data_IF_068785412684
#
_entry.id   IF_068785412684
#
_cell.length_a   1.000
_cell.length_b   1.000
_cell.length_c   1.000
_cell.angle_alpha   90.00
_cell.angle_beta   90.00
_cell.angle_gamma   90.00
#
_symmetry.space_group_name_H-M   'P 1'
#
loop_
_entity.id
_entity.type
_entity.pdbx_description
1 polymer ?
#
# COMPACT_ATOMS: atom_id res chain seq x y z
N UNK A 1 42.13 -52.84 18.59
CA UNK A 1 42.10 -52.94 19.75
C UNK A 1 40.96 -51.51 20.23
N UNK A 2 39.34 -51.98 19.98
CA UNK A 2 38.84 -52.04 21.37
C UNK A 2 38.68 -50.98 22.19
N UNK A 3 37.29 -50.29 22.10
CA UNK A 3 36.42 -50.91 22.41
C UNK A 3 34.83 -49.44 22.20
N UNK A 4 33.76 -49.82 21.90
CA UNK A 4 32.61 -50.34 22.50
C UNK A 4 32.40 -49.40 23.82
N UNK A 5 31.04 -48.87 23.69
CA UNK A 5 30.01 -49.36 24.42
C UNK A 5 29.10 -48.20 24.62
N UNK A 6 27.96 -48.54 23.96
CA UNK A 6 26.59 -48.42 24.64
C UNK A 6 25.84 -47.83 25.68
N UNK A 7 24.48 -47.33 25.00
CA UNK A 7 22.99 -47.64 25.48
C UNK A 7 22.94 -46.70 26.82
N UNK A 8 21.53 -45.98 26.34
CA UNK A 8 20.37 -45.94 26.81
C UNK A 8 19.58 -45.24 26.70
N UNK A 9 18.26 -45.08 25.86
CA UNK A 9 16.88 -45.56 26.03
C UNK A 9 16.23 -44.98 27.39
N UNK A 10 15.40 -43.88 26.91
CA UNK A 10 14.37 -44.28 27.73
C UNK A 10 13.01 -43.00 26.72
N UNK A 11 12.31 -42.62 26.41
CA UNK A 11 10.70 -43.38 26.67
C UNK A 11 9.65 -42.16 26.90
N UNK A 12 8.57 -42.15 26.66
CA UNK A 12 7.18 -41.50 26.91
C UNK A 12 7.63 -40.04 27.46
N UNK A 13 6.15 -39.08 26.59
CA UNK A 13 5.07 -39.52 26.74
C UNK A 13 4.51 -38.48 26.01
N UNK A 14 3.15 -39.24 25.19
CA UNK A 14 2.39 -38.62 24.46
C UNK A 14 1.37 -37.90 25.37
N UNK A 15 0.70 -36.43 24.63
CA UNK A 15 -0.16 -35.56 25.56
C UNK A 15 -0.96 -34.96 24.96
N UNK A 16 -2.30 -35.76 24.60
CA UNK A 16 -3.18 -35.73 23.26
C UNK A 16 -4.30 -34.49 24.08
N UNK A 17 -4.33 -33.77 23.18
CA UNK A 17 -4.85 -32.16 23.52
C UNK A 17 -5.99 -32.26 22.64
N UNK A 18 -6.99 -31.97 22.76
CA UNK A 18 -8.43 -32.23 22.13
C UNK A 18 -8.95 -31.33 21.78
N UNK A 19 -9.50 -30.92 20.08
CA UNK A 19 -10.05 -29.97 19.78
C UNK A 19 -11.50 -29.90 20.50
N UNK A 20 -11.39 -28.54 20.68
CA UNK A 20 -12.98 -28.35 21.23
C UNK A 20 -13.26 -27.25 19.87
N UNK A 21 -14.18 -27.79 18.94
CA UNK A 21 -15.14 -26.67 18.33
C UNK A 21 -15.74 -25.53 19.25
N UNK A 22 -15.95 -24.33 19.05
CA UNK A 22 -16.64 -23.02 19.56
C UNK A 22 -17.26 -22.65 18.16
N UNK A 23 -18.40 -23.18 18.07
CA UNK A 23 -19.16 -22.62 16.82
C UNK A 23 -20.26 -21.30 17.56
N UNK A 24 -19.78 -19.99 17.31
CA UNK A 24 -20.55 -18.99 17.60
C UNK A 24 -21.98 -18.53 16.77
N UNK A 25 -22.96 -19.06 17.46
CA UNK A 25 -24.52 -19.03 16.99
C UNK A 25 -24.43 -17.51 17.50
N UNK A 26 -24.99 -16.45 16.57
CA UNK A 26 -25.28 -15.16 16.97
C UNK A 26 -27.08 -15.71 17.10
N UNK A 27 -27.15 -15.32 18.98
CA UNK A 27 -28.76 -15.38 19.11
C UNK A 27 -29.24 -13.92 19.15
N UNK A 28 -29.88 -13.48 18.39
CA UNK A 28 -31.21 -12.61 18.02
C UNK A 28 -32.20 -12.91 19.35
N UNK A 29 -32.17 -11.71 20.44
CA UNK A 29 -33.27 -11.81 21.85
C UNK A 29 -34.62 -11.23 20.41
N UNK A 30 -35.62 -11.94 20.54
CA UNK A 30 -37.16 -11.48 20.57
C UNK A 30 -37.30 -11.34 21.61
N UNK A 31 -37.85 -9.95 22.39
CA UNK A 31 -38.43 -10.25 23.48
C UNK A 31 -39.87 -9.77 23.59
N UNK A 32 -40.51 -10.99 23.80
CA UNK A 32 -41.66 -11.19 23.97
C UNK A 32 -42.71 -10.64 24.84
N UNK A 33 -43.98 -9.89 24.28
CA UNK A 33 -45.09 -9.13 24.59
C UNK A 33 -45.54 -9.66 25.80
N UNK A 34 -45.95 -8.79 27.34
CA UNK A 34 -46.99 -9.44 28.48
C UNK A 34 -47.78 -8.68 27.74
N UNK A 35 -49.11 -9.52 27.39
CA UNK A 35 -50.63 -9.10 27.67
C UNK A 35 -51.03 -8.72 28.67
N UNK A 36 -51.60 -7.39 28.82
CA UNK A 36 -52.51 -7.65 29.78
C UNK A 36 -53.79 -6.90 29.69
N UNK A 37 -54.59 -7.34 29.84
CA UNK A 37 -56.05 -6.31 29.70
C UNK A 37 -56.86 -6.18 30.44
N UNK A 38 -56.89 -4.60 29.84
CA UNK A 38 -57.71 -3.51 31.35
C UNK A 38 -58.90 -3.46 30.16
N UNK A 39 -60.01 -3.41 30.78
CA UNK A 39 -61.31 -2.81 29.99
C UNK A 39 -61.47 -1.64 30.12
N UNK A 40 -62.55 -0.61 29.49
CA UNK A 40 -62.55 0.35 29.14
C UNK A 40 -63.31 1.56 29.98
N UNK A 41 -62.60 2.77 30.27
CA UNK A 41 -63.08 3.88 30.49
C UNK A 41 -63.51 5.06 29.38
N UNK A 42 -64.13 5.99 28.97
CA UNK A 42 -64.27 6.79 28.23
C UNK A 42 -63.77 8.13 28.63
N UNK A 43 -62.99 8.58 27.57
CA UNK A 43 -63.14 10.32 27.47
C UNK A 43 -61.66 11.04 27.25
N UNK A 44 -61.87 11.31 25.84
CA UNK A 44 -61.69 12.96 25.86
C UNK A 44 -59.66 13.41 26.20
N UNK A 45 -58.72 13.25 25.07
CA UNK A 45 -57.71 13.97 25.30
C UNK A 45 -57.64 13.96 23.30
N UNK A 46 -57.84 15.09 23.02
CA UNK A 46 -57.63 15.21 21.16
C UNK A 46 -56.41 15.84 21.37
N UNK A 47 -55.68 16.02 20.67
CA UNK A 47 -54.56 16.81 20.30
C UNK A 47 -53.15 16.38 21.25
N UNK A 48 -52.53 15.14 20.41
CA UNK A 48 -50.98 15.60 20.93
C UNK A 48 -49.84 14.52 20.11
N UNK A 49 -50.45 14.36 18.71
CA UNK A 49 -49.86 13.04 18.28
C UNK A 49 -49.18 13.77 17.12
N UNK A 50 -49.15 14.89 16.54
CA UNK A 50 -48.35 16.07 15.52
C UNK A 50 -47.44 16.43 15.99
N UNK A 51 -46.00 16.30 16.46
CA UNK A 51 -44.58 16.32 16.79
C UNK A 51 -43.94 15.31 16.68
N UNK A 52 -44.00 14.13 15.81
CA UNK A 52 -42.34 13.32 15.89
C UNK A 52 -42.06 12.41 14.73
N UNK A 53 -41.89 13.46 13.55
CA UNK A 53 -42.00 13.07 12.36
C UNK A 53 -40.85 13.96 11.81
N UNK A 54 -39.98 14.52 12.60
CA UNK A 54 -39.34 15.30 11.89
C UNK A 54 -37.66 14.53 11.37
N UNK A 55 -38.19 13.49 10.67
CA UNK A 55 -36.23 13.31 10.35
C UNK A 55 -36.01 14.18 9.69
N UNK A 56 -35.11 14.98 10.21
CA UNK A 56 -34.05 15.41 10.15
C UNK A 56 -33.04 15.03 9.14
N UNK A 57 -33.38 15.02 7.52
CA UNK A 57 -32.42 15.00 6.73
C UNK A 57 -31.37 15.63 6.80
N UNK A 58 -30.29 14.77 7.07
CA UNK A 58 -28.68 14.96 7.07
C UNK A 58 -28.58 15.49 6.01
N UNK A 59 -27.83 16.81 5.48
CA UNK A 59 -27.39 17.46 4.29
C UNK A 59 -26.68 15.72 3.60
N UNK A 60 -27.53 15.29 2.37
CA UNK A 60 -26.67 14.28 1.52
C UNK A 60 -25.72 15.18 1.28
N UNK A 61 -24.04 14.56 2.16
CA UNK A 61 -22.52 14.94 1.97
C UNK A 61 -22.47 14.12 0.47
N UNK A 62 -22.75 14.90 -0.53
CA UNK A 62 -21.95 14.61 -1.79
C UNK A 62 -21.07 13.13 -1.57
N UNK A 63 -21.31 11.95 -1.96
CA UNK A 63 -20.19 11.05 -1.34
C UNK A 63 -18.98 11.34 -2.12
N UNK A 64 -17.88 11.39 -1.39
CA UNK A 64 -16.25 11.67 -1.99
C UNK A 64 -16.62 10.58 -3.06
N UNK A 65 -15.69 11.08 -4.71
CA UNK A 65 -15.70 10.94 -5.74
C UNK A 65 -14.69 9.14 -5.82
N UNK A 66 -14.80 8.58 -6.47
CA UNK A 66 -13.81 7.52 -6.06
C UNK A 66 -12.56 8.25 -7.77
N UNK A 67 -11.59 8.48 -7.42
CA UNK A 67 -10.37 8.51 -8.56
C UNK A 67 -10.24 7.18 -8.86
N UNK A 68 -9.75 7.11 -10.51
CA UNK A 68 -8.86 5.83 -11.01
C UNK A 68 -7.63 6.11 -11.14
N UNK A 69 -6.90 5.20 -11.31
CA UNK A 69 -5.56 5.65 -11.36
C UNK A 69 -4.85 6.13 -12.95
N UNK A 70 -4.74 6.86 -13.02
CA UNK A 70 -4.58 7.85 -14.80
C UNK A 70 -3.61 7.21 -15.45
N UNK A 71 -2.64 6.10 -14.89
CA UNK A 71 -1.22 5.47 -15.75
C UNK A 71 -1.77 4.33 -15.65
N UNK A 72 -1.18 3.65 -16.64
CA UNK A 72 -0.83 2.19 -16.64
C UNK A 72 0.32 1.71 -16.39
N UNK A 73 0.25 0.54 -15.96
CA UNK A 73 1.61 -0.09 -15.19
C UNK A 73 2.44 -0.05 -15.99
N UNK A 74 4.06 0.70 -16.01
CA UNK A 74 5.10 0.75 -16.67
C UNK A 74 5.74 -0.89 -16.34
N UNK A 75 5.91 -1.47 -17.51
CA UNK A 75 6.43 -2.72 -17.34
C UNK A 75 7.69 -3.17 -18.10
N UNK A 76 8.55 -2.72 -18.21
CA UNK A 76 9.67 -2.87 -19.16
C UNK A 76 9.99 -4.47 -18.97
N UNK A 77 10.32 -5.29 -20.24
CA UNK A 77 10.26 -6.80 -20.51
C UNK A 77 11.76 -7.19 -19.41
N UNK A 78 12.30 -6.54 -19.21
CA UNK A 78 13.75 -6.31 -18.41
C UNK A 78 13.87 -6.23 -17.27
N UNK A 79 12.36 -5.54 -16.36
CA UNK A 79 12.51 -5.48 -15.39
C UNK A 79 12.91 -6.66 -14.18
N UNK A 80 13.64 -5.41 -13.36
CA UNK A 80 14.56 -6.30 -12.47
C UNK A 80 13.86 -5.87 -10.99
N UNK A 81 13.35 -4.51 -11.19
CA UNK A 81 13.01 -4.03 -9.88
C UNK A 81 11.32 -3.41 -10.20
N UNK A 82 10.50 -3.55 -9.58
CA UNK A 82 9.18 -2.84 -9.19
C UNK A 82 9.20 -2.01 -7.83
N UNK A 83 8.85 -0.56 -8.57
CA UNK A 83 8.91 0.26 -7.72
C UNK A 83 7.20 1.08 -7.72
N UNK A 84 6.52 0.91 -6.38
CA UNK A 84 5.32 1.11 -6.30
C UNK A 84 5.58 2.50 -4.82
N UNK A 85 4.21 3.06 -5.65
CA UNK A 85 3.43 4.35 -4.58
C UNK A 85 2.51 4.11 -4.31
N UNK A 86 1.71 4.89 -3.72
CA UNK A 86 0.42 4.80 -2.85
C UNK A 86 -0.25 4.85 -4.26
N UNK A 87 -0.18 6.38 -4.57
CA UNK A 87 -1.13 6.75 -5.45
C UNK A 87 -0.79 8.14 -6.07
N UNK A 88 -1.04 8.25 -7.24
CA UNK A 88 -0.48 9.82 -7.42
C UNK A 88 -1.06 11.08 -7.54
N UNK A 89 -0.42 12.31 -6.87
CA UNK A 89 -1.31 13.40 -6.88
C UNK A 89 -1.96 14.13 -8.12
N UNK A 90 -3.47 14.90 -7.25
CA UNK A 90 -3.67 15.51 -8.43
C UNK A 90 -3.08 16.27 -9.44
N UNK A 91 -3.73 15.88 -11.05
CA UNK A 91 -3.34 16.44 -12.01
C UNK A 91 -2.28 17.66 -12.33
N UNK A 92 -3.47 18.31 -11.47
CA UNK A 92 -2.76 20.09 -11.09
C UNK A 92 -1.73 20.05 -10.14
N UNK A 93 -1.25 19.19 -9.84
CA UNK A 93 0.53 19.48 -9.17
C UNK A 93 1.15 18.29 -10.43
N UNK A 94 1.35 18.16 -11.71
CA UNK A 94 1.95 17.24 -12.42
C UNK A 94 2.48 18.37 -13.27
N UNK A 95 4.44 17.93 -13.46
CA UNK A 95 5.02 18.48 -14.62
C UNK A 95 5.36 17.64 -15.43
N UNK A 96 5.03 16.28 -15.46
CA UNK A 96 4.78 15.29 -16.78
C UNK A 96 3.71 14.16 -16.12
N UNK A 97 2.87 13.82 -17.72
CA UNK A 97 2.24 12.58 -17.45
C UNK A 97 3.12 11.07 -16.93
N UNK A 98 2.89 10.66 -16.32
CA UNK A 98 4.52 9.78 -15.60
C UNK A 98 4.28 9.15 -14.28
N UNK A 99 4.61 8.84 -13.53
CA UNK A 99 4.98 8.02 -12.08
C UNK A 99 6.11 9.44 -11.59
N UNK A 100 5.80 9.97 -10.59
CA UNK A 100 6.44 11.26 -9.44
C UNK A 100 6.17 12.26 -10.13
N UNK A 101 5.03 12.67 -10.72
CA UNK A 101 5.12 13.65 -11.14
C UNK A 101 5.11 14.99 -11.20
N UNK A 102 4.92 15.33 -9.43
CA UNK A 102 4.90 16.67 -9.30
C UNK A 102 6.72 17.21 -9.51
N UNK A 103 6.80 18.25 -9.64
CA UNK A 103 8.65 18.83 -9.78
C UNK A 103 8.95 18.90 -8.67
N UNK A 104 7.97 19.50 -7.28
CA UNK A 104 8.71 19.53 -6.13
C UNK A 104 9.13 18.38 -5.25
N UNK A 105 8.58 16.31 -5.83
CA UNK A 105 9.59 15.44 -5.65
C UNK A 105 10.67 14.88 -5.95
N UNK A 106 11.35 14.73 -5.27
CA UNK A 106 12.46 14.58 -5.44
C UNK A 106 13.57 13.11 -6.07
N UNK A 107 12.26 12.46 -6.61
CA UNK A 107 12.23 10.45 -7.38
C UNK A 107 13.31 10.82 -8.27
N UNK A 108 13.11 11.68 -9.44
CA UNK A 108 13.93 11.88 -10.29
C UNK A 108 14.83 12.54 -10.32
N UNK A 109 15.45 13.34 -8.76
CA UNK A 109 17.14 13.98 -8.87
C UNK A 109 17.32 13.04 -7.68
N UNK A 110 16.72 11.90 -7.01
CA UNK A 110 17.76 11.13 -6.58
C UNK A 110 18.06 9.85 -7.46
N UNK A 111 17.44 9.76 -8.47
CA UNK A 111 17.88 8.12 -9.56
C UNK A 111 19.08 9.23 -10.58
N UNK A 112 18.86 10.90 -11.03
CA UNK A 112 20.25 11.54 -11.49
C UNK A 112 21.03 11.63 -10.29
N UNK A 113 20.87 11.69 -9.40
CA UNK A 113 22.76 11.32 -8.51
C UNK A 113 22.99 10.01 -8.65
N UNK A 114 22.30 9.20 -8.63
CA UNK A 114 22.74 7.83 -7.93
C UNK A 114 23.41 7.18 -9.18
N UNK A 115 22.72 7.30 -10.79
CA UNK A 115 22.88 6.64 -12.18
C UNK A 115 23.70 7.45 -12.26
N UNK A 116 23.55 8.84 -12.35
CA UNK A 116 24.22 10.26 -13.46
C UNK A 116 25.61 10.97 -12.53
N UNK A 117 25.23 10.90 -11.20
CA UNK A 117 25.91 11.94 -10.39
C UNK A 117 25.39 13.37 -10.40
N UNK A 118 24.48 13.73 -11.16
CA UNK A 118 23.84 15.08 -11.40
C UNK A 118 22.65 14.70 -11.07
N UNK A 119 21.81 15.36 -9.99
CA UNK A 119 20.85 15.87 -9.32
C UNK A 119 19.19 16.44 -10.62
N UNK A 120 20.40 17.27 -11.33
CA UNK A 120 19.19 17.35 -12.53
C UNK A 120 19.16 16.83 -14.00
N UNK A 121 19.97 15.70 -14.52
CA UNK A 121 19.62 14.67 -15.41
C UNK A 121 18.49 15.06 -15.87
N UNK A 122 17.17 14.53 -14.89
CA UNK A 122 16.08 14.36 -15.62
C UNK A 122 15.23 15.84 -15.32
N UNK A 123 15.81 16.92 -15.21
CA UNK A 123 14.87 18.10 -14.83
C UNK A 123 15.44 19.54 -16.03
N UNK A 124 14.54 19.68 -16.45
CA UNK A 124 13.98 21.26 -17.20
C UNK A 124 14.21 22.07 -15.69
N UNK A 125 15.34 22.47 -15.73
CA UNK A 125 15.44 23.98 -14.72
C UNK A 125 14.49 25.26 -15.09
N UNK A 126 14.64 25.32 -16.60
CA UNK A 126 14.10 26.40 -16.90
C UNK A 126 12.75 26.60 -16.92
N UNK A 127 11.96 25.26 -17.61
CA UNK A 127 10.43 24.96 -17.55
C UNK A 127 9.83 24.50 -16.30
N UNK A 128 10.69 24.26 -15.41
CA UNK A 128 10.38 23.81 -14.17
C UNK A 128 9.69 22.18 -14.19
N UNK A 129 9.80 21.14 -14.93
CA UNK A 129 9.32 20.08 -15.71
C UNK A 129 10.16 19.06 -15.47
N UNK A 130 10.08 17.77 -15.81
CA UNK A 130 10.93 16.64 -15.61
C UNK A 130 11.08 16.45 -17.39
N UNK A 131 12.26 15.67 -17.95
CA UNK A 131 12.62 15.25 -18.79
C UNK A 131 11.76 13.53 -19.13
N UNK A 132 10.67 14.03 -19.66
CA UNK A 132 9.86 12.78 -19.71
C UNK A 132 10.23 11.59 -20.71
N UNK A 133 10.92 12.06 -22.00
CA UNK A 133 11.70 11.15 -22.55
C UNK A 133 12.57 10.06 -21.95
N UNK A 134 13.49 11.59 -21.79
CA UNK A 134 14.86 10.95 -20.91
C UNK A 134 14.53 9.66 -19.73
N UNK A 135 13.47 10.21 -19.57
CA UNK A 135 13.23 9.28 -17.81
C UNK A 135 12.61 7.88 -18.57
N UNK A 136 11.95 8.32 -19.68
CA UNK A 136 10.64 6.47 -19.98
C UNK A 136 12.24 5.62 -20.66
N UNK A 137 13.39 6.45 -21.06
CA UNK A 137 14.67 5.65 -21.78
C UNK A 137 15.61 5.32 -20.69
N UNK A 138 15.63 6.05 -19.71
CA UNK A 138 16.25 5.68 -18.51
C UNK A 138 15.84 4.75 -17.90
N UNK A 139 14.23 4.37 -17.65
CA UNK A 139 13.59 2.89 -17.06
C UNK A 139 13.63 2.09 -17.55
N UNK A 140 13.83 2.19 -19.32
CA UNK A 140 13.37 0.84 -20.06
C UNK A 140 14.39 0.55 -19.86
N UNK A 141 15.15 1.33 -19.93
CA UNK A 141 17.26 0.74 -20.21
C UNK A 141 17.93 0.02 -18.77
N UNK A 142 17.83 0.46 -17.86
CA UNK A 142 17.74 0.06 -16.34
C UNK A 142 16.79 -1.06 -16.00
N UNK A 143 16.08 -1.26 -16.72
CA UNK A 143 15.19 -2.33 -16.08
C UNK A 143 14.25 -1.86 -14.81
N UNK A 144 13.90 -0.79 -14.46
CA UNK A 144 12.72 -0.03 -13.61
C UNK A 144 11.41 -0.13 -14.07
N UNK A 145 10.66 -1.06 -13.49
CA UNK A 145 9.18 -1.24 -13.81
C UNK A 145 8.80 -0.25 -12.39
N UNK A 146 7.51 0.45 -12.69
CA UNK A 146 6.43 1.83 -11.61
C UNK A 146 5.13 0.89 -12.00
N UNK A 147 4.93 1.11 -10.56
CA UNK A 147 3.06 1.22 -10.62
C UNK A 147 2.99 2.25 -9.27
N UNK A 148 1.53 2.00 -8.81
CA UNK A 148 1.00 2.40 -7.42
C UNK A 148 0.36 1.06 -6.91
N UNK A 149 0.33 0.91 -5.42
CA UNK A 149 -0.42 -0.23 -4.43
C UNK A 149 -1.90 0.40 -4.38
N UNK A 150 -2.66 1.14 -5.12
CA UNK A 150 -3.86 1.17 -5.36
C UNK A 150 -4.15 1.92 -6.89
N UNK A 151 -5.42 0.99 -7.50
CA UNK A 151 -6.27 1.37 -9.16
C UNK A 151 -6.94 2.55 -8.63
N UNK A 152 -7.70 2.34 -7.38
CA UNK A 152 -9.17 3.10 -7.23
C UNK A 152 -8.78 3.50 -6.00
N UNK A 153 -9.21 5.38 -5.65
CA UNK A 153 -9.21 5.73 -4.02
C UNK A 153 -9.96 6.56 -3.65
N UNK A 154 -10.14 6.89 -2.54
CA UNK A 154 -11.19 8.21 -1.95
C UNK A 154 -9.70 9.15 -1.58
N UNK A 155 -10.31 10.41 -1.88
CA UNK A 155 -9.43 11.58 -1.38
C UNK A 155 -9.71 12.11 -0.68
N UNK A 156 -9.61 12.44 0.88
CA UNK A 156 -10.65 12.84 1.87
C UNK A 156 -10.12 14.03 1.99
N UNK A 157 -9.00 14.62 1.49
CA UNK A 157 -8.66 16.21 1.39
C UNK A 157 -7.89 16.05 0.82
N UNK A 158 -8.05 17.53 -0.01
CA UNK A 158 -7.25 18.30 -1.18
C UNK A 158 -6.05 18.57 -0.84
N UNK A 159 -5.17 17.48 -0.70
CA UNK A 159 -3.71 17.45 -0.74
C UNK A 159 -3.01 16.36 -0.92
N UNK A 160 -1.67 15.99 -1.07
CA UNK A 160 -0.85 14.86 -1.52
C UNK A 160 -0.58 14.27 -0.55
N UNK A 161 -1.15 14.18 0.47
CA UNK A 161 -0.92 13.38 1.94
C UNK A 161 -1.46 12.14 1.46
N UNK A 162 -0.40 10.86 1.70
CA UNK A 162 -1.08 9.71 1.31
C UNK A 162 -1.77 9.08 2.91
N UNK A 163 -1.47 9.92 3.98
CA UNK A 163 -2.44 9.48 5.03
C UNK A 163 -3.77 9.73 4.92
N UNK A 164 -4.17 10.69 4.12
CA UNK A 164 -5.97 11.19 3.95
C UNK A 164 -6.63 10.28 2.17
N UNK A 165 -5.56 9.37 2.15
CA UNK A 165 -6.14 8.43 0.82
C UNK A 165 -6.55 6.88 1.45
N UNK A 166 -8.01 6.76 0.85
CA UNK A 166 -8.64 5.35 1.23
C UNK A 166 -8.37 4.92 0.12
N UNK A 167 -8.19 3.91 0.19
CA UNK A 167 -7.87 2.84 -1.13
C UNK A 167 -9.16 2.26 -1.02
N UNK A 168 -9.92 2.04 -2.06
CA UNK A 168 -10.90 1.68 -2.35
C UNK A 168 -10.58 0.22 -3.45
N UNK A 169 -9.74 0.48 -4.61
CA UNK A 169 -8.86 -1.08 -5.22
C UNK A 169 -8.20 -0.85 -4.65
N UNK A 170 -7.11 -1.77 -4.19
CA UNK A 170 -5.96 -2.40 -4.39
C UNK A 170 -5.06 -2.70 -5.54
N UNK A 171 -4.14 -2.27 -6.10
CA UNK A 171 -3.44 -3.30 -7.63
C UNK A 171 -3.24 -4.69 -7.17
N UNK A 172 -3.42 -5.67 -7.93
CA UNK A 172 -2.87 -6.69 -8.59
C UNK A 172 -1.96 -7.44 -8.41
N UNK A 173 -0.82 -6.92 -7.44
CA UNK A 173 0.67 -7.11 -7.59
C UNK A 173 1.60 -8.47 -8.07
N UNK A 174 0.79 -9.51 -7.67
CA UNK A 174 0.89 -10.93 -8.44
C UNK A 174 0.69 -10.48 -9.90
N UNK A 175 -0.72 -9.87 -10.53
CA UNK A 175 -0.55 -9.75 -11.80
C UNK A 175 0.21 -8.96 -12.68
N UNK A 176 0.72 -8.36 -11.95
CA UNK A 176 1.78 -7.55 -12.43
C UNK A 176 3.76 -8.36 -12.36
N UNK A 177 3.51 -8.70 -11.11
CA UNK A 177 4.86 -9.52 -11.22
C UNK A 177 5.06 -11.09 -12.14
N UNK A 178 3.51 -11.68 -12.73
CA UNK A 178 3.91 -12.39 -13.58
C UNK A 178 4.28 -11.94 -15.07
N UNK A 179 4.08 -10.46 -14.99
CA UNK A 179 4.32 -9.87 -16.36
C UNK A 179 6.11 -9.76 -16.88
N UNK A 180 6.60 -9.30 -15.38
CA UNK A 180 8.06 -9.07 -15.01
C UNK A 180 8.64 -10.51 -14.18
N UNK A 181 8.79 -11.27 -15.23
CA UNK A 181 9.64 -12.63 -14.93
C UNK A 181 11.01 -12.07 -14.32
N UNK A 182 11.92 -11.29 -14.32
CA UNK A 182 13.41 -11.50 -14.07
C UNK A 182 12.94 -10.50 -13.08
N UNK A 183 12.02 -9.75 -12.27
CA UNK A 183 11.81 -8.78 -10.95
C UNK A 183 12.69 -9.71 -9.90
N UNK A 184 13.14 -8.96 -8.92
CA UNK A 184 14.33 -9.63 -7.65
C UNK A 184 13.73 -8.92 -6.75
N UNK A 185 12.98 -7.65 -6.71
CA UNK A 185 12.53 -7.07 -5.55
C UNK A 185 11.22 -6.07 -6.29
N UNK A 186 10.76 -5.90 -5.04
CA UNK A 186 9.74 -5.05 -4.80
C UNK A 186 10.38 -3.58 -4.03
N UNK A 187 10.27 -1.92 -4.58
CA UNK A 187 10.26 -1.07 -3.93
C UNK A 187 9.29 0.07 -3.54
N UNK A 188 8.61 -0.27 -2.29
CA UNK A 188 7.89 0.47 -1.60
C UNK A 188 8.33 2.32 -1.43
N UNK A 189 7.90 3.01 -1.78
CA UNK A 189 8.06 4.76 -1.40
C UNK A 189 7.56 4.92 0.05
N UNK A 190 7.29 4.82 1.13
CA UNK A 190 6.53 5.27 1.93
C UNK A 190 5.41 3.99 2.83
N UNK A 191 5.33 4.51 3.61
CA UNK A 191 4.38 3.54 5.16
C UNK A 191 3.57 3.43 3.96
N UNK A 192 2.20 3.75 3.74
CA UNK A 192 0.80 3.50 2.86
C UNK A 192 1.26 2.57 2.27
N UNK A 193 1.99 2.54 0.86
CA UNK A 193 2.54 1.43 -0.34
C UNK A 193 2.95 0.44 0.67
N UNK A 194 4.34 1.07 1.66
CA UNK A 194 4.56 -0.66 2.27
C UNK A 194 3.03 -1.58 3.01
N UNK A 195 2.64 -0.67 3.79
CA UNK A 195 1.44 -1.33 4.69
C UNK A 195 0.46 -2.29 3.75
N UNK A 196 0.09 -1.90 2.66
CA UNK A 196 -0.90 -2.12 1.31
C UNK A 196 0.07 -3.41 1.18
N UNK A 197 1.04 -3.09 0.55
CA UNK A 197 1.61 -4.65 0.03
C UNK A 197 1.90 -5.74 1.12
N UNK A 198 2.54 -5.45 2.30
CA UNK A 198 2.62 -6.80 3.70
C UNK A 198 0.89 -7.36 3.81
N UNK A 199 -0.08 -6.36 3.57
CA UNK A 199 -1.39 -7.04 3.34
C UNK A 199 -1.18 -8.40 2.34
N UNK A 200 -1.15 -7.80 1.49
CA UNK A 200 -1.29 -8.70 0.12
C UNK A 200 -0.45 -9.71 0.19
N UNK A 201 0.78 -9.39 0.59
CA UNK A 201 2.16 -11.17 0.62
C UNK A 201 1.81 -11.48 2.19
N UNK A 202 1.37 -11.41 3.31
CA UNK A 202 1.28 -12.35 4.58
C UNK A 202 2.74 -11.42 4.77
N UNK A 203 3.44 -10.62 4.57
CA UNK A 203 4.45 -10.39 4.94
C UNK A 203 4.72 -8.94 6.28
N UNK A 204 5.95 -9.04 7.35
CA UNK A 204 6.30 -7.83 7.66
C UNK A 204 6.79 -7.05 7.35
N UNK A 205 6.33 -5.28 7.70
CA UNK A 205 7.14 -4.44 6.86
C UNK A 205 8.96 -4.49 7.85
N UNK A 206 9.70 -4.02 6.92
CA UNK A 206 10.90 -3.73 7.13
C UNK A 206 11.16 -2.34 7.94
N UNK A 207 11.97 -2.18 7.96
CA UNK A 207 12.17 -0.79 8.63
C UNK A 207 12.55 -0.01 7.69
N UNK A 208 13.03 1.52 7.41
CA UNK A 208 12.94 2.00 6.59
C UNK A 208 14.20 2.36 5.80
N UNK A 209 14.41 1.73 4.93
CA UNK A 209 16.22 1.55 4.08
C UNK A 209 16.35 0.26 4.25
N UNK A 210 15.85 -0.64 4.92
CA UNK A 210 16.24 -2.19 4.99
C UNK A 210 15.32 -2.91 3.82
N UNK A 211 15.14 -4.45 4.07
CA UNK A 211 14.16 -5.13 2.96
C UNK A 211 13.81 -6.29 4.17
N UNK A 212 12.60 -6.94 3.87
CA UNK A 212 12.27 -8.63 4.20
C UNK A 212 12.12 -9.16 2.94
N UNK A 213 12.41 -10.50 3.29
CA UNK A 213 13.09 -11.44 2.09
C UNK A 213 11.13 -12.17 2.10
N UNK A 214 10.97 -12.62 0.97
CA UNK A 214 9.73 -13.24 0.31
C UNK A 214 9.47 -14.27 -0.51
N UNK A 215 8.47 -15.05 -0.75
CA UNK A 215 8.48 -15.73 -2.63
C UNK A 215 7.36 -15.75 -2.85
N UNK A 216 7.69 -15.30 -4.12
CA UNK A 216 6.45 -15.46 -5.01
C UNK A 216 6.99 -16.44 -6.19
N UNK A 217 5.62 -17.08 -6.20
CA UNK A 217 5.55 -18.46 -7.11
C UNK A 217 6.51 -19.07 -7.10
N UNK A 218 7.28 -19.50 -6.43
CA UNK A 218 8.65 -20.15 -5.78
C UNK A 218 10.08 -18.92 -6.49
N UNK A 219 9.75 -17.99 -6.84
CA UNK A 219 10.75 -17.01 -6.91
C UNK A 219 11.33 -16.37 -5.47
N UNK A 220 12.59 -16.38 -5.44
CA UNK A 220 13.38 -15.34 -4.07
C UNK A 220 12.84 -14.25 -4.03
N UNK A 221 12.46 -13.06 -3.50
CA UNK A 221 11.92 -11.70 -3.65
C UNK A 221 12.29 -10.97 -2.70
N UNK A 222 12.72 -9.98 -2.74
CA UNK A 222 13.29 -8.93 -1.74
C UNK A 222 12.32 -7.62 -1.62
N UNK A 223 11.35 -7.33 -0.34
CA UNK A 223 10.68 -6.21 -0.41
C UNK A 223 11.31 -5.34 0.31
N UNK A 224 11.71 -4.26 -0.29
CA UNK A 224 12.99 -2.85 -0.04
C UNK A 224 11.05 -2.10 1.03
N UNK A 225 11.31 -1.17 2.09
CA UNK A 225 10.94 0.48 2.55
C UNK A 225 11.60 1.16 2.49
N UNK A 226 11.57 2.17 1.34
CA UNK A 226 12.59 3.33 1.04
C UNK A 226 11.66 4.39 1.84
N UNK A 227 12.45 5.07 1.98
CA UNK A 227 12.36 6.35 2.72
C UNK A 227 11.33 7.13 1.72
N UNK A 228 10.50 7.89 1.76
CA UNK A 228 9.75 8.69 0.97
C UNK A 228 10.34 9.28 -0.03
N UNK A 229 10.06 10.03 -1.38
CA UNK A 229 10.45 11.02 -1.91
C UNK A 229 10.20 12.10 -1.93
N UNK A 230 8.92 12.45 -1.12
CA UNK A 230 7.95 13.80 -1.05
C UNK A 230 9.52 14.05 -0.25
N UNK A 231 9.13 16.14 -0.85
CA UNK A 231 10.37 17.18 -0.11
C UNK A 231 9.52 16.94 1.89
N UNK A 232 8.23 16.79 1.73
CA UNK A 232 7.70 16.94 2.93
C UNK A 232 8.27 16.08 3.96
N UNK A 233 9.26 14.31 3.29
CA UNK A 233 9.63 13.60 4.08
C UNK A 233 10.66 14.72 4.86
N UNK A 234 11.32 14.30 6.00
CA UNK A 234 12.34 15.41 6.56
C UNK A 234 14.03 14.35 6.63
N UNK A 235 14.39 14.12 5.20
CA UNK A 235 15.38 13.77 5.16
C UNK A 235 15.95 14.24 3.51
N UNK A 236 17.49 14.90 3.78
CA UNK A 236 17.81 15.46 2.95
C UNK A 236 18.04 14.76 1.60
N UNK A 237 18.12 15.67 0.58
CA UNK A 237 18.13 15.05 -0.87
C UNK A 237 19.31 13.58 -1.00
N UNK A 238 20.54 13.89 -0.43
CA UNK A 238 21.92 13.38 -0.26
C UNK A 238 21.62 11.85 0.18
N UNK A 239 20.90 12.39 1.43
CA UNK A 239 20.72 11.20 2.60
C UNK A 239 19.75 9.81 1.93
N UNK A 240 18.64 10.41 1.20
CA UNK A 240 18.06 9.66 0.22
C UNK A 240 17.90 9.03 -0.92
N UNK A 241 19.29 9.48 -1.42
CA UNK A 241 19.89 9.37 -2.42
C UNK A 241 21.10 7.82 -2.02
N UNK A 242 21.75 8.36 -0.53
CA UNK A 242 22.57 7.16 -1.00
C UNK A 242 21.43 6.04 0.18
N UNK A 243 20.51 6.28 0.59
CA UNK A 243 19.77 4.94 1.03
C UNK A 243 18.91 4.05 -0.36
N UNK A 244 18.27 4.83 -1.13
CA UNK A 244 18.68 4.12 -2.71
C UNK A 244 19.55 3.90 -3.41
N UNK A 245 20.76 4.50 -3.53
CA UNK A 245 21.75 3.95 -4.00
C UNK A 245 21.96 2.03 -3.28
N UNK A 246 22.02 2.42 -1.70
CA UNK A 246 22.24 1.01 -1.48
C UNK A 246 21.15 -0.19 -1.38
N UNK A 247 20.18 0.13 -1.77
CA UNK A 247 18.81 -0.94 -2.62
C UNK A 247 19.38 -1.11 -4.08
N UNK A 248 20.24 0.19 -5.51
CA UNK A 248 20.27 -0.64 -6.76
C UNK A 248 21.68 -1.56 -6.69
N UNK A 249 23.00 -0.91 -5.71
CA UNK A 249 23.93 -1.64 -5.95
C UNK A 249 23.73 -3.16 -5.44
N UNK A 250 23.16 -3.75 -4.04
CA UNK A 250 22.98 -4.67 -3.74
C UNK A 250 21.80 -5.25 -4.92
N UNK A 251 21.36 -4.74 -5.86
CA UNK A 251 20.28 -5.70 -7.07
C UNK A 251 21.51 -5.44 -8.44
N UNK A 252 22.53 -5.17 -8.57
CA UNK A 252 23.33 -4.99 -9.30
C UNK A 252 23.28 -4.20 -10.64
N UNK A 253 22.32 -3.03 -10.30
CA UNK A 253 21.77 -1.95 -10.81
C UNK A 253 22.76 -0.72 -11.24
N UNK A 254 23.98 0.04 -10.56
CA UNK A 254 24.89 0.85 -10.22
C UNK A 254 26.33 0.11 -9.80
#
# INVERSE_FOLDING_TARGET
MTGETLIASTSSEAEKATCRNNTIVSSASVVGGLCQTVSPDAENVGSTIERLNTYESFPDRNPIPVEQHPFEPFLPANAKVLMLGSFPPQSKRWSIDFYYPNFINDMWRIMGLIFFNDKNRFVDVAAKKFRLDDIVDFCTGTGIAMYDTATAVRRLKDNASDKFLEVVTPTDIPALLRQIPQCQAIVTTGEKATDTLCQTFGTSAPATGEYSEFHFEGRPMRLYRMPSSSRAYPLPLEQKAAAYRRLFTALNMV
#
